data_IF_807950694810
#
_entry.id   IF_807950694810
#
_cell.length_a   1.000
_cell.length_b   1.000
_cell.length_c   1.000
_cell.angle_alpha   90.00
_cell.angle_beta   90.00
_cell.angle_gamma   90.00
#
_symmetry.space_group_name_H-M   'P 1'
#
loop_
_entity.id
_entity.type
_entity.pdbx_description
1 polymer ?
#
# COMPACT_ATOMS: atom_id res chain seq x y z
N UNK A 1 -19.40 53.34 -49.98
CA UNK A 1 -18.68 53.35 -49.05
C UNK A 1 -18.42 51.95 -48.03
N UNK A 2 -17.08 51.56 -48.06
CA UNK A 2 -16.80 49.98 -47.27
C UNK A 2 -16.35 50.66 -46.34
N UNK A 3 -17.23 49.78 -45.13
CA UNK A 3 -16.91 49.45 -43.72
C UNK A 3 -16.40 47.86 -43.88
N UNK A 4 -15.45 47.36 -43.24
CA UNK A 4 -14.91 45.69 -43.39
C UNK A 4 -15.68 45.34 -42.46
N UNK A 5 -16.02 44.15 -42.64
CA UNK A 5 -16.15 43.21 -41.33
C UNK A 5 -14.91 42.32 -40.92
N UNK A 6 -15.14 42.44 -39.58
CA UNK A 6 -14.07 41.73 -39.68
C UNK A 6 -14.62 40.43 -37.86
N UNK A 7 -15.01 39.39 -38.69
CA UNK A 7 -15.70 38.10 -37.68
C UNK A 7 -14.53 37.43 -36.52
N UNK A 8 -14.66 38.11 -36.02
CA UNK A 8 -13.56 37.00 -34.72
C UNK A 8 -13.35 35.69 -34.97
N UNK A 9 -12.40 35.43 -35.71
CA UNK A 9 -12.49 33.89 -35.22
C UNK A 9 -12.70 33.08 -34.10
N UNK A 10 -13.29 32.38 -33.65
CA UNK A 10 -13.34 32.00 -32.32
C UNK A 10 -12.01 30.84 -32.65
N UNK A 11 -10.98 30.75 -31.75
CA UNK A 11 -9.79 30.23 -31.61
C UNK A 11 -10.10 28.87 -31.06
N UNK A 12 -9.93 27.57 -32.23
CA UNK A 12 -10.18 26.27 -31.72
C UNK A 12 -9.83 26.37 -30.20
N UNK A 13 -10.29 25.87 -29.25
CA UNK A 13 -9.80 25.65 -27.78
C UNK A 13 -9.00 24.19 -28.20
N UNK A 14 -7.34 23.79 -28.61
CA UNK A 14 -6.80 22.64 -28.74
C UNK A 14 -7.43 21.61 -27.76
N UNK A 15 -7.36 21.01 -27.92
CA UNK A 15 -8.21 19.50 -27.38
C UNK A 15 -6.61 19.31 -26.50
N UNK A 16 -6.03 19.82 -25.42
CA UNK A 16 -5.61 19.03 -24.77
C UNK A 16 -5.64 17.43 -24.79
N UNK A 17 -4.49 16.44 -25.04
CA UNK A 17 -4.67 15.05 -24.96
C UNK A 17 -4.68 15.07 -23.45
N UNK A 18 -5.82 14.36 -22.79
CA UNK A 18 -6.61 13.93 -21.48
C UNK A 18 -5.22 12.61 -21.06
N UNK A 19 -4.66 12.69 -20.97
CA UNK A 19 -4.15 11.56 -20.30
C UNK A 19 -4.35 11.04 -19.31
N UNK A 20 -5.63 10.64 -19.43
CA UNK A 20 -6.57 9.85 -18.19
C UNK A 20 -5.81 8.23 -18.15
N UNK A 21 -5.26 8.10 -16.71
CA UNK A 21 -4.59 6.91 -16.76
C UNK A 21 -5.24 5.84 -16.12
N UNK A 22 -6.43 5.28 -16.70
CA UNK A 22 -7.19 4.12 -16.22
C UNK A 22 -6.63 3.36 -15.27
N UNK A 23 -7.40 2.58 -14.50
CA UNK A 23 -6.72 1.12 -13.87
C UNK A 23 -6.89 -0.36 -14.91
N UNK A 24 -5.75 -0.81 -15.16
CA UNK A 24 -5.90 -2.36 -16.39
C UNK A 24 -6.93 -3.08 -15.38
N UNK A 25 -8.03 -3.63 -16.38
CA UNK A 25 -8.71 -5.03 -16.21
C UNK A 25 -9.87 -3.80 -15.09
N UNK A 26 -9.73 -3.00 -14.88
CA UNK A 26 -10.76 -2.75 -13.35
C UNK A 26 -12.25 -3.01 -14.22
N UNK A 27 -12.89 -3.85 -13.48
CA UNK A 27 -14.10 -3.41 -13.41
C UNK A 27 -14.78 -2.66 -12.37
N UNK A 28 -16.37 -1.89 -12.71
CA UNK A 28 -16.96 -0.62 -11.85
C UNK A 28 -17.54 -1.99 -10.51
N UNK A 29 -17.13 -1.59 -8.99
CA UNK A 29 -18.18 -2.13 -8.13
C UNK A 29 -16.99 -2.97 -7.34
N UNK A 30 -16.09 -3.25 -8.53
CA UNK A 30 -15.12 -4.16 -8.01
C UNK A 30 -13.21 -3.78 -7.10
N UNK A 31 -13.35 -2.73 -7.73
CA UNK A 31 -12.14 -2.08 -7.62
C UNK A 31 -12.09 -1.93 -5.57
N UNK A 32 -10.85 -2.21 -5.43
CA UNK A 32 -10.21 -2.24 -3.86
C UNK A 32 -9.18 -1.46 -3.93
N UNK A 33 -9.07 -0.04 -3.26
CA UNK A 33 -8.43 0.47 -3.31
C UNK A 33 -7.75 0.79 -1.31
N UNK A 34 -6.35 0.45 -1.40
CA UNK A 34 -5.81 1.08 -0.07
C UNK A 34 -4.68 2.17 -0.02
N UNK A 35 -5.32 3.38 1.09
CA UNK A 35 -4.20 3.98 1.53
C UNK A 35 -3.87 3.55 3.07
N UNK A 36 -2.35 2.93 2.96
CA UNK A 36 -1.35 2.61 4.14
C UNK A 36 -0.70 3.15 4.28
N UNK A 37 -0.87 4.24 5.50
CA UNK A 37 0.04 4.94 6.11
C UNK A 37 0.97 4.17 7.57
N UNK A 38 1.76 4.68 7.57
CA UNK A 38 2.78 3.96 8.38
C UNK A 38 2.42 5.22 10.01
N UNK A 39 2.23 4.21 11.14
CA UNK A 39 1.55 5.65 12.36
C UNK A 39 2.78 5.61 13.21
N UNK A 40 3.93 6.40 12.27
CA UNK A 40 5.35 6.42 12.76
C UNK A 40 5.41 8.00 13.10
N UNK A 41 4.54 8.85 12.11
CA UNK A 41 4.82 10.47 12.08
C UNK A 41 3.26 10.95 11.43
N UNK A 42 3.57 12.28 11.18
CA UNK A 42 2.79 12.70 10.64
C UNK A 42 2.56 12.97 9.02
N UNK A 43 1.32 13.35 8.39
CA UNK A 43 0.86 13.27 7.24
C UNK A 43 1.34 14.67 6.29
N UNK A 44 2.51 14.20 5.62
CA UNK A 44 2.86 15.35 4.57
C UNK A 44 1.88 15.56 3.07
N UNK A 45 2.72 16.67 2.48
CA UNK A 45 1.43 16.46 1.12
C UNK A 45 1.70 15.43 0.36
N UNK A 46 3.21 15.08 0.35
CA UNK A 46 3.65 13.40 -0.51
C UNK A 46 2.41 12.26 -0.08
N UNK A 47 1.68 12.29 1.16
CA UNK A 47 0.47 11.16 1.36
C UNK A 47 -1.08 12.05 0.77
N UNK A 48 -1.11 13.23 0.72
CA UNK A 48 -2.16 13.49 0.91
C UNK A 48 -2.72 13.33 -1.13
N UNK A 49 -1.45 13.28 -1.85
CA UNK A 49 -1.24 13.01 -3.36
C UNK A 49 -1.69 11.45 -3.06
N UNK A 50 -1.18 10.78 -2.76
CA UNK A 50 -1.25 9.28 -2.53
C UNK A 50 -2.97 8.97 -2.30
N UNK A 51 -3.25 9.93 -0.91
CA UNK A 51 -4.88 9.58 -1.00
C UNK A 51 -5.46 9.99 -1.66
N UNK A 52 -5.77 11.44 -2.23
CA UNK A 52 -6.32 11.62 -3.39
C UNK A 52 -6.31 11.04 -4.82
N UNK A 53 -5.38 10.31 -4.80
CA UNK A 53 -5.55 9.58 -5.79
C UNK A 53 -6.09 8.05 -5.49
N UNK A 54 -6.43 7.69 -4.53
CA UNK A 54 -6.89 6.37 -4.82
C UNK A 54 -7.86 6.81 -4.47
N UNK A 55 -8.53 7.93 -4.09
CA UNK A 55 -10.33 8.29 -3.60
C UNK A 55 -10.93 8.66 -4.87
N UNK A 56 -9.81 8.87 -5.88
CA UNK A 56 -10.09 9.79 -7.46
C UNK A 56 -10.75 8.13 -8.39
N UNK A 57 -9.81 6.98 -7.96
CA UNK A 57 -9.81 5.82 -8.80
C UNK A 57 -11.23 5.12 -7.66
N UNK A 58 -11.58 4.98 -6.95
CA UNK A 58 -12.52 4.25 -5.88
C UNK A 58 -13.63 5.20 -6.22
N UNK A 59 -13.73 6.66 -6.61
CA UNK A 59 -15.04 7.12 -7.37
C UNK A 59 -15.35 6.93 -8.63
N UNK A 60 -14.51 6.60 -9.31
CA UNK A 60 -14.05 6.90 -10.97
C UNK A 60 -14.71 4.91 -11.16
N UNK A 61 -14.70 4.29 -10.32
CA UNK A 61 -14.84 2.92 -10.18
C UNK A 61 -15.69 2.45 -9.31
N UNK A 62 -16.38 3.15 -8.64
CA UNK A 62 -17.63 2.92 -7.66
C UNK A 62 -16.74 1.80 -6.98
N UNK A 63 -15.50 2.17 -6.63
CA UNK A 63 -14.62 0.90 -5.75
C UNK A 63 -15.08 1.57 -4.28
N UNK A 64 -14.31 0.90 -3.28
CA UNK A 64 -13.98 1.34 -1.99
C UNK A 64 -12.57 1.76 -1.87
N UNK A 65 -12.51 2.33 -0.64
CA UNK A 65 -11.31 2.96 -0.11
C UNK A 65 -11.04 2.36 1.02
N UNK A 66 -9.97 1.56 1.33
CA UNK A 66 -9.78 1.22 3.00
C UNK A 66 -8.65 2.16 3.52
N UNK A 67 -8.56 2.52 5.05
CA UNK A 67 -7.62 2.69 5.32
C UNK A 67 -7.23 1.67 6.23
N UNK A 68 -5.58 1.44 6.15
CA UNK A 68 -4.93 -0.03 6.72
C UNK A 68 -3.42 1.27 7.78
N UNK A 69 -3.64 0.58 8.87
CA UNK A 69 -3.02 1.22 10.04
C UNK A 69 -1.40 0.34 9.21
N UNK A 70 -0.13 0.33 9.00
CA UNK A 70 0.55 -0.83 9.12
C UNK A 70 1.31 -0.41 10.70
N UNK A 71 0.81 -0.98 11.40
CA UNK A 71 0.74 -1.43 12.51
C UNK A 71 2.12 -2.66 13.30
N UNK A 72 2.90 -2.99 12.50
CA UNK A 72 3.69 -4.23 12.53
C UNK A 72 5.08 -3.31 13.61
N UNK A 73 5.27 -2.51 13.86
CA UNK A 73 6.63 -2.25 14.60
C UNK A 73 5.70 -1.02 15.91
N UNK A 74 5.82 -2.35 17.05
CA UNK A 74 5.78 -1.69 18.58
C UNK A 74 6.28 -1.05 19.24
N UNK A 75 7.37 -0.48 18.83
CA UNK A 75 8.42 0.48 19.49
C UNK A 75 8.43 1.78 18.64
N UNK A 76 7.77 2.32 17.47
CA UNK A 76 7.26 3.42 16.55
C UNK A 76 6.14 3.39 16.56
N UNK A 77 4.94 2.79 16.83
CA UNK A 77 3.57 3.39 17.18
C UNK A 77 3.05 4.20 18.60
N UNK A 78 2.36 5.36 17.94
CA UNK A 78 1.58 6.28 19.04
C UNK A 78 0.14 5.91 18.46
N UNK A 79 -1.04 5.96 19.52
CA UNK A 79 -2.13 6.52 18.66
C UNK A 79 -2.64 7.59 18.70
N UNK A 80 -1.78 8.39 19.17
CA UNK A 80 -1.77 10.07 18.84
C UNK A 80 -1.43 10.19 17.38
N UNK A 81 -0.67 9.05 16.59
CA UNK A 81 -0.37 9.56 15.16
C UNK A 81 -1.37 8.89 14.53
N UNK A 82 -2.18 7.79 14.64
CA UNK A 82 -3.64 7.02 14.53
C UNK A 82 -4.17 8.31 14.38
N UNK A 83 -4.57 8.95 15.56
CA UNK A 83 -5.90 10.33 15.59
C UNK A 83 -5.67 10.95 14.94
N UNK A 84 -4.66 11.62 14.90
CA UNK A 84 -4.23 12.77 14.12
C UNK A 84 -4.13 12.21 12.89
N UNK A 85 -3.97 11.03 12.23
CA UNK A 85 -3.89 10.58 10.99
C UNK A 85 -5.42 10.93 10.48
N UNK A 86 -5.83 10.02 11.16
CA UNK A 86 -7.39 10.10 10.54
C UNK A 86 -8.44 11.39 10.27
N UNK A 87 -7.88 12.21 11.73
CA UNK A 87 -8.24 14.02 11.45
C UNK A 87 -7.64 14.68 10.23
N UNK A 88 -6.64 13.92 9.83
CA UNK A 88 -5.90 14.98 8.61
C UNK A 88 -6.12 14.21 7.39
N UNK A 89 -6.92 13.35 7.03
CA UNK A 89 -7.82 12.43 6.10
C UNK A 89 -9.49 12.86 6.02
N UNK A 90 -9.68 13.09 7.46
CA UNK A 90 -10.88 13.67 7.17
C UNK A 90 -11.28 15.36 6.83
N UNK A 91 -10.08 15.86 7.36
CA UNK A 91 -9.52 17.48 6.75
C UNK A 91 -9.22 17.51 5.27
N UNK A 92 -8.96 16.57 4.79
CA UNK A 92 -8.78 16.46 3.39
C UNK A 92 -9.64 15.88 2.45
N UNK A 93 -11.20 15.42 3.22
CA UNK A 93 -12.02 15.59 2.27
C UNK A 93 -12.31 13.91 2.39
N UNK A 94 -11.09 12.88 2.42
CA UNK A 94 -11.34 11.59 1.52
C UNK A 94 -12.34 10.59 2.56
N UNK A 95 -13.20 10.17 1.80
CA UNK A 95 -14.08 9.02 1.81
C UNK A 95 -13.31 7.50 1.74
N UNK A 96 -13.35 6.70 3.00
CA UNK A 96 -12.98 5.88 2.94
C UNK A 96 -14.23 4.58 3.90
N UNK A 97 -14.12 4.05 3.69
CA UNK A 97 -15.19 2.47 4.09
C UNK A 97 -15.04 2.06 5.47
N UNK A 98 -13.93 1.32 5.51
CA UNK A 98 -12.67 0.80 6.81
C UNK A 98 -11.99 1.22 7.02
N UNK A 99 -11.36 1.22 8.41
CA UNK A 99 -9.97 1.37 8.65
C UNK A 99 -9.93 -0.02 9.68
N UNK A 100 -8.64 -0.29 8.88
CA UNK A 100 -7.82 -1.72 9.57
C UNK A 100 -6.69 -1.62 9.71
N UNK A 101 -6.02 -2.71 10.51
CA UNK A 101 -4.59 -2.66 11.04
C UNK A 101 -3.90 -4.52 10.79
N UNK A 102 -2.83 -3.94 10.57
CA UNK A 102 -2.22 -5.00 10.11
C UNK A 102 -2.30 -6.04 11.23
N UNK A 103 -1.67 -5.61 12.18
CA UNK A 103 -1.90 -6.41 13.61
C UNK A 103 -3.02 -7.47 13.52
N UNK A 104 -4.07 -6.95 13.61
CA UNK A 104 -5.09 -7.76 13.41
C UNK A 104 -5.43 -8.97 12.39
N UNK A 105 -4.12 -9.27 11.25
CA UNK A 105 -4.18 -10.54 10.58
C UNK A 105 -2.61 -10.99 10.95
N UNK A 106 -2.16 -10.33 12.79
CA UNK A 106 -0.97 -11.99 12.63
C UNK A 106 -1.53 -12.83 12.62
N UNK A 107 -2.48 -13.53 13.37
CA UNK A 107 -2.82 -14.82 13.49
C UNK A 107 -2.69 -15.82 11.74
N UNK A 108 -3.56 -15.36 11.15
CA UNK A 108 -3.43 -15.21 9.53
C UNK A 108 -1.98 -14.89 9.38
N UNK A 109 -1.06 -14.37 9.37
CA UNK A 109 0.44 -14.24 8.71
C UNK A 109 1.19 -15.34 9.37
N UNK A 110 0.86 -15.50 10.46
CA UNK A 110 1.19 -16.39 11.37
C UNK A 110 0.96 -18.07 10.63
N UNK A 111 0.06 -18.90 10.48
CA UNK A 111 -0.19 -19.72 9.93
C UNK A 111 -0.19 -19.91 8.28
N UNK A 112 0.46 -18.65 8.18
CA UNK A 112 0.92 -18.42 6.10
C UNK A 112 2.36 -19.01 6.35
N UNK A 113 3.03 -18.44 7.16
CA UNK A 113 4.44 -18.59 7.58
C UNK A 113 4.67 -20.17 8.38
N UNK A 114 3.65 -20.79 8.39
CA UNK A 114 4.13 -21.94 8.83
C UNK A 114 3.89 -22.85 8.11
N UNK A 115 3.02 -22.51 7.00
CA UNK A 115 2.34 -23.12 5.86
C UNK A 115 3.98 -23.00 4.67
N UNK A 116 4.45 -22.11 4.74
CA UNK A 116 5.92 -21.81 3.60
C UNK A 116 6.61 -22.42 4.21
N UNK A 117 7.14 -22.41 5.72
CA UNK A 117 7.80 -23.34 6.23
C UNK A 117 7.82 -25.05 5.99
N UNK A 118 6.67 -25.47 5.84
CA UNK A 118 6.70 -26.95 5.69
C UNK A 118 6.50 -27.14 3.90
N UNK A 119 5.89 -26.50 3.70
CA UNK A 119 6.56 -26.08 1.64
C UNK A 119 8.55 -25.90 1.34
N UNK A 120 9.25 -25.92 2.70
CA UNK A 120 10.07 -26.02 1.68
C UNK A 120 10.44 -24.27 1.32
N UNK A 121 9.50 -23.49 1.63
CA UNK A 121 9.70 -21.71 0.96
C UNK A 121 10.04 -21.15 2.01
N UNK A 122 10.30 -21.52 2.81
CA UNK A 122 10.95 -20.00 4.31
C UNK A 122 11.63 -21.22 5.07
N UNK A 123 12.56 -20.55 5.51
CA UNK A 123 13.47 -21.09 6.99
C UNK A 123 13.58 -20.14 7.81
N UNK A 124 14.31 -20.25 9.04
CA UNK A 124 14.76 -20.16 10.27
C UNK A 124 16.53 -19.80 9.94
N UNK A 125 16.71 -18.11 10.03
CA UNK A 125 17.60 -17.71 9.51
C UNK A 125 18.47 -17.34 11.19
N UNK A 126 19.48 -17.98 11.99
CA UNK A 126 20.27 -17.74 12.83
C UNK A 126 21.50 -16.99 13.01
N UNK A 127 21.70 -16.76 11.84
CA UNK A 127 23.25 -16.10 11.38
C UNK A 127 23.18 -14.95 11.52
N UNK A 128 24.38 -14.29 12.35
CA UNK A 128 24.26 -12.86 12.87
C UNK A 128 24.31 -11.45 11.92
N UNK A 129 23.27 -10.39 11.93
CA UNK A 129 22.97 -9.54 11.29
C UNK A 129 23.67 -8.92 10.04
N UNK A 130 25.28 -8.93 10.67
CA UNK A 130 26.05 -8.22 10.05
C UNK A 130 26.94 -9.23 8.91
N UNK A 131 26.69 -10.43 9.41
CA UNK A 131 27.71 -11.32 8.53
C UNK A 131 26.08 -12.23 7.49
N UNK A 132 24.87 -11.81 7.80
CA UNK A 132 23.67 -12.12 6.86
C UNK A 132 23.86 -10.95 5.74
N UNK A 133 23.79 -9.73 6.15
CA UNK A 133 24.18 -8.70 5.31
C UNK A 133 25.19 -8.48 4.03
N UNK A 134 26.13 -9.36 4.61
CA UNK A 134 27.61 -9.89 3.51
C UNK A 134 26.97 -10.52 2.85
N UNK A 135 26.79 -12.08 3.08
CA UNK A 135 26.21 -13.13 2.50
C UNK A 135 25.33 -12.46 1.80
N UNK A 136 24.29 -11.80 1.67
CA UNK A 136 23.53 -11.24 0.73
C UNK A 136 23.85 -10.19 -0.09
N UNK A 137 24.78 -9.52 0.31
CA UNK A 137 25.46 -8.66 -1.01
C UNK A 137 26.26 -9.22 -1.57
N UNK A 138 27.01 -10.67 -1.26
CA UNK A 138 27.83 -11.14 -1.90
C UNK A 138 27.28 -12.50 -2.71
N UNK A 139 26.47 -12.41 -2.96
CA UNK A 139 24.89 -13.29 -3.26
C UNK A 139 25.35 -14.86 -2.90
N UNK A 140 25.50 -15.15 -1.37
CA UNK A 140 25.84 -16.51 -1.06
C UNK A 140 24.83 -16.88 -0.21
N UNK A 141 24.78 -18.13 -0.59
CA UNK A 141 23.13 -18.71 -0.02
C UNK A 141 23.60 -18.83 1.58
N UNK A 142 22.47 -18.80 2.46
CA UNK A 142 22.78 -18.86 4.09
C UNK A 142 22.58 -20.36 4.12
N UNK A 143 23.34 -20.76 4.66
CA UNK A 143 23.66 -22.30 5.15
C UNK A 143 22.79 -23.20 5.66
N UNK A 144 22.05 -22.29 6.80
CA UNK A 144 20.31 -22.60 7.10
C UNK A 144 19.85 -23.18 6.03
N UNK A 145 19.34 -24.63 6.28
CA UNK A 145 18.00 -25.03 5.61
C UNK A 145 17.36 -25.57 6.24
N UNK A 146 15.53 -25.41 5.93
CA UNK A 146 14.23 -25.72 6.47
C UNK A 146 14.74 -26.59 7.37
N UNK A 147 14.59 -26.46 8.86
CA UNK A 147 14.91 -27.39 10.30
C UNK A 147 13.80 -28.47 10.09
N UNK A 148 12.79 -28.37 9.36
CA UNK A 148 11.57 -29.13 9.54
C UNK A 148 11.71 -30.45 9.20
N UNK A 149 12.30 -30.93 8.30
CA UNK A 149 12.50 -32.24 8.32
C UNK A 149 13.87 -32.78 9.41
N UNK A 150 14.24 -32.14 10.28
CA UNK A 150 15.02 -32.71 11.59
C UNK A 150 14.49 -32.47 12.57
N UNK A 151 13.30 -33.15 13.17
CA UNK A 151 13.03 -34.11 14.59
C UNK A 151 12.34 -33.12 15.00
N UNK A 152 11.01 -32.25 14.36
CA UNK A 152 9.95 -31.81 14.80
C UNK A 152 8.44 -32.21 14.54
N UNK A 153 8.71 -33.38 13.97
CA UNK A 153 7.63 -34.18 13.73
C UNK A 153 6.75 -35.22 14.75
N UNK A 154 6.27 -34.09 15.40
CA UNK A 154 5.28 -35.21 16.60
C UNK A 154 5.79 -35.15 17.84
N UNK A 155 5.62 -34.21 18.78
CA UNK A 155 5.24 -34.63 19.93
C UNK A 155 3.85 -33.60 19.98
N UNK A 156 2.58 -34.95 19.88
CA UNK A 156 1.26 -34.56 20.83
C UNK A 156 1.69 -35.21 21.69
#
# INVERSE_FOLDING_TARGET
>A
MSVNGDVYEKGKAGSRPTFEVDLPEAEVGKVRLRFAPEPSGFLHIGHSKAALLNQYFAQRYQGQLIVRFDDTNPAKESNEFVDNLLKDIETLGIKYETVTYASDYFPLLMEMVENLICQGKAYVDDTPREEMQKERMDGIESKLLCPWEAGYAGSK
#
